data_IF_353784846328
#
_entry.id   IF_353784846328
#
_cell.length_a   1.000
_cell.length_b   1.000
_cell.length_c   1.000
_cell.angle_alpha   90.00
_cell.angle_beta   90.00
_cell.angle_gamma   90.00
#
_symmetry.space_group_name_H-M   'P 1'
#
loop_
_entity.id
_entity.type
_entity.pdbx_description
1 polymer ?
#
# COMPACT_ATOMS: atom_id res chain seq x y z
N UNK A 1 -55.25 -105.33 -52.20
CA UNK A 1 -56.91 -105.05 -51.95
C UNK A 1 -57.16 -104.34 -50.88
N UNK A 2 -57.93 -102.36 -50.82
CA UNK A 2 -58.58 -101.84 -50.48
C UNK A 2 -57.78 -101.65 -49.30
N UNK A 3 -57.50 -100.78 -48.86
CA UNK A 3 -58.33 -99.16 -48.40
C UNK A 3 -58.92 -98.90 -47.50
N UNK A 4 -58.12 -97.76 -46.52
CA UNK A 4 -58.50 -97.17 -45.76
C UNK A 4 -57.64 -95.81 -45.48
N UNK A 5 -58.55 -94.44 -45.81
CA UNK A 5 -57.94 -93.13 -45.91
C UNK A 5 -58.39 -92.32 -45.01
N UNK A 6 -57.88 -91.64 -44.29
CA UNK A 6 -58.06 -90.12 -43.83
C UNK A 6 -57.06 -89.40 -43.63
N UNK A 7 -56.93 -87.89 -44.36
CA UNK A 7 -56.03 -87.01 -43.85
C UNK A 7 -57.23 -85.33 -43.35
N UNK A 8 -56.88 -84.67 -42.76
CA UNK A 8 -55.68 -83.42 -42.33
C UNK A 8 -55.78 -82.73 -41.53
N UNK A 9 -54.61 -81.93 -41.13
CA UNK A 9 -54.66 -80.32 -40.67
C UNK A 9 -53.42 -79.91 -40.15
N UNK A 10 -53.39 -78.80 -40.48
CA UNK A 10 -52.52 -77.77 -40.51
C UNK A 10 -52.13 -76.98 -38.84
N UNK A 11 -50.75 -76.54 -38.82
CA UNK A 11 -49.97 -75.87 -37.81
C UNK A 11 -48.93 -75.18 -37.83
N UNK A 12 -48.97 -73.97 -38.26
CA UNK A 12 -47.82 -72.92 -38.53
C UNK A 12 -47.34 -72.42 -36.92
N UNK A 13 -46.10 -72.27 -37.20
CA UNK A 13 -45.51 -71.05 -36.12
C UNK A 13 -43.96 -71.16 -36.02
N UNK A 14 -43.02 -70.86 -36.92
CA UNK A 14 -41.73 -70.01 -36.69
C UNK A 14 -42.06 -69.49 -35.01
N UNK A 15 -41.19 -69.81 -34.01
CA UNK A 15 -40.41 -68.67 -33.41
C UNK A 15 -38.66 -68.80 -33.29
N UNK A 16 -38.67 -67.11 -33.73
CA UNK A 16 -37.54 -66.08 -33.20
C UNK A 16 -37.52 -66.19 -31.99
N UNK A 17 -36.56 -66.27 -31.56
CA UNK A 17 -35.99 -66.35 -29.99
C UNK A 17 -35.99 -65.07 -29.92
N UNK A 18 -36.72 -64.11 -28.89
CA UNK A 18 -36.15 -62.76 -28.41
C UNK A 18 -34.38 -62.44 -28.06
N UNK A 19 -33.94 -61.68 -28.82
CA UNK A 19 -32.69 -61.18 -27.98
C UNK A 19 -32.99 -60.18 -27.00
N UNK A 20 -32.65 -60.92 -25.83
CA UNK A 20 -33.14 -59.69 -24.17
C UNK A 20 -32.32 -58.50 -24.59
N UNK A 21 -32.30 -57.35 -24.68
CA UNK A 21 -31.95 -55.84 -25.01
C UNK A 21 -31.90 -55.56 -23.43
N UNK A 22 -30.57 -56.11 -22.43
CA UNK A 22 -30.43 -55.36 -21.69
C UNK A 22 -30.41 -54.02 -21.59
N UNK A 23 -31.06 -53.36 -20.89
CA UNK A 23 -31.23 -51.80 -20.48
C UNK A 23 -30.16 -50.89 -19.57
N UNK A 24 -29.17 -50.92 -20.42
CA UNK A 24 -27.52 -50.14 -19.67
C UNK A 24 -27.69 -48.72 -19.46
N UNK A 25 -27.82 -48.80 -18.13
CA UNK A 25 -27.21 -47.36 -17.56
C UNK A 25 -27.39 -45.86 -18.10
N UNK A 26 -28.64 -45.28 -17.85
CA UNK A 26 -29.27 -44.11 -18.02
C UNK A 26 -29.29 -43.41 -16.87
N UNK A 27 -29.68 -44.29 -15.85
CA UNK A 27 -29.24 -43.57 -14.20
C UNK A 27 -27.76 -42.83 -13.73
N UNK A 28 -26.98 -43.20 -14.58
CA UNK A 28 -25.44 -42.55 -13.85
C UNK A 28 -25.21 -41.61 -14.22
N UNK A 29 -25.38 -41.12 -15.32
CA UNK A 29 -25.49 -39.84 -16.05
C UNK A 29 -25.77 -38.25 -15.20
N UNK A 30 -27.26 -38.82 -15.05
CA UNK A 30 -27.67 -37.19 -13.99
C UNK A 30 -27.48 -37.19 -12.91
N UNK A 31 -26.74 -38.51 -11.77
CA UNK A 31 -26.41 -38.26 -11.04
C UNK A 31 -25.36 -37.55 -10.57
N UNK A 32 -24.40 -38.07 -11.65
CA UNK A 32 -23.02 -37.73 -11.76
C UNK A 32 -23.25 -35.69 -12.11
N UNK A 33 -23.67 -35.51 -12.92
CA UNK A 33 -24.19 -33.85 -13.47
C UNK A 33 -24.40 -33.25 -12.01
N UNK A 34 -25.65 -33.80 -11.17
CA UNK A 34 -25.88 -33.37 -10.41
C UNK A 34 -25.25 -33.04 -9.07
N UNK A 35 -24.36 -34.72 -8.95
CA UNK A 35 -22.75 -34.10 -7.80
C UNK A 35 -22.00 -33.13 -8.11
N UNK A 36 -21.88 -32.80 -9.48
CA UNK A 36 -20.98 -31.46 -10.45
C UNK A 36 -21.59 -30.37 -9.81
N UNK A 37 -22.83 -30.39 -10.00
CA UNK A 37 -23.37 -29.13 -10.12
C UNK A 37 -23.49 -28.90 -8.15
N UNK A 38 -23.53 -29.52 -7.29
CA UNK A 38 -24.36 -29.42 -5.96
C UNK A 38 -22.45 -29.07 -5.87
N UNK A 39 -21.31 -29.89 -6.23
CA UNK A 39 -19.82 -29.68 -5.52
C UNK A 39 -19.74 -28.33 -5.90
N UNK A 40 -20.11 -27.55 -7.46
CA UNK A 40 -19.39 -26.09 -7.69
C UNK A 40 -20.02 -25.23 -7.01
N UNK A 41 -21.75 -25.18 -6.58
CA UNK A 41 -22.00 -24.33 -5.81
C UNK A 41 -21.50 -24.35 -4.26
N UNK A 42 -20.93 -25.40 -4.23
CA UNK A 42 -20.21 -25.62 -2.67
C UNK A 42 -19.06 -24.94 -2.65
N UNK A 43 -18.14 -25.13 -3.66
CA UNK A 43 -17.01 -24.73 -4.02
C UNK A 43 -16.94 -23.23 -4.41
N UNK A 44 -17.90 -22.71 -5.00
CA UNK A 44 -18.47 -21.69 -5.18
C UNK A 44 -18.87 -20.56 -3.91
N UNK A 45 -19.44 -21.18 -3.24
CA UNK A 45 -20.10 -20.69 -2.08
C UNK A 45 -18.76 -20.45 -0.80
N UNK A 46 -17.93 -21.57 -0.60
CA UNK A 46 -16.81 -21.35 0.11
C UNK A 46 -15.50 -20.36 -0.37
N UNK A 47 -15.82 -20.06 -1.69
CA UNK A 47 -14.92 -19.23 -2.63
C UNK A 47 -15.32 -17.76 -2.21
N UNK A 48 -17.04 -17.53 -2.23
CA UNK A 48 -17.29 -16.78 -1.72
C UNK A 48 -17.13 -15.65 -0.42
N UNK A 49 -17.19 -16.92 0.64
CA UNK A 49 -16.94 -16.43 2.14
C UNK A 49 -15.17 -16.63 2.02
N UNK A 50 -14.35 -17.03 1.63
CA UNK A 50 -13.34 -16.76 1.23
C UNK A 50 -12.54 -15.37 1.20
N UNK A 51 -13.04 -14.82 -0.50
CA UNK A 51 -12.99 -13.74 -0.56
C UNK A 51 -13.95 -12.77 0.49
N UNK A 52 -14.78 -12.90 1.15
CA UNK A 52 -15.36 -11.71 1.83
C UNK A 52 -14.68 -11.43 3.00
N UNK A 53 -14.18 -12.01 3.44
CA UNK A 53 -13.62 -12.71 4.86
C UNK A 53 -11.95 -12.47 4.88
N UNK A 54 -11.46 -12.95 3.69
CA UNK A 54 -9.47 -12.62 3.84
C UNK A 54 -9.46 -12.04 2.55
N UNK A 55 -10.58 -11.68 1.35
CA UNK A 55 -10.18 -10.56 0.36
C UNK A 55 -10.41 -9.16 0.38
N UNK A 56 -10.78 -8.87 1.63
CA UNK A 56 -10.87 -7.03 1.85
C UNK A 56 -9.73 -6.82 1.94
N UNK A 57 -9.94 -5.55 1.16
CA UNK A 57 -8.12 -4.71 1.30
C UNK A 57 -8.76 -3.53 1.59
N UNK A 58 -8.12 -2.89 3.14
CA UNK A 58 -8.58 -1.45 2.97
C UNK A 58 -7.17 -0.45 3.33
N UNK A 59 -6.92 0.45 3.68
CA UNK A 59 -5.24 1.02 3.68
C UNK A 59 -5.40 2.91 3.95
N UNK A 60 -4.71 3.17 4.21
CA UNK A 60 -4.44 4.82 3.54
C UNK A 60 -3.36 4.94 2.86
N UNK A 61 -3.37 6.46 2.17
CA UNK A 61 -2.18 6.80 1.61
C UNK A 61 -1.85 8.39 2.16
N UNK A 62 -0.71 8.71 1.39
CA UNK A 62 -0.55 9.86 1.63
C UNK A 62 -0.01 10.48 0.64
N UNK A 63 -0.19 11.48 0.08
CA UNK A 63 0.34 12.60 -1.15
C UNK A 63 1.63 13.89 -0.27
N UNK A 64 2.83 13.36 -0.57
CA UNK A 64 3.32 14.46 0.46
C UNK A 64 3.57 16.17 -0.43
N UNK A 65 3.65 16.15 -1.53
CA UNK A 65 3.42 17.36 -2.39
C UNK A 65 2.32 17.85 -2.36
N UNK A 66 1.13 17.38 -1.86
CA UNK A 66 -0.23 17.80 -1.70
C UNK A 66 -0.43 17.96 -0.08
N UNK A 67 -0.15 17.51 0.56
CA UNK A 67 -0.41 16.95 2.03
C UNK A 67 -1.90 16.87 2.41
N UNK A 68 -2.07 15.52 1.35
CA UNK A 68 -3.40 15.37 1.05
C UNK A 68 -3.49 13.47 1.78
N UNK A 69 -4.61 12.96 1.86
CA UNK A 69 -4.50 11.67 2.62
C UNK A 69 -6.05 10.95 2.36
N UNK A 70 -5.89 9.75 1.62
CA UNK A 70 -7.38 9.26 1.03
C UNK A 70 -7.15 7.71 2.02
N UNK A 71 -8.13 7.13 2.05
CA UNK A 71 -8.71 5.94 2.47
C UNK A 71 -8.84 5.36 0.76
N UNK A 72 -8.29 3.94 0.98
CA UNK A 72 -8.72 2.94 -0.68
C UNK A 72 -9.13 1.34 0.55
N UNK A 73 -9.80 0.87 -0.52
CA UNK A 73 -10.48 -0.32 -0.47
C UNK A 73 -10.99 -0.74 -1.69
N UNK A 74 -10.67 -2.45 -1.58
CA UNK A 74 -10.92 -3.22 -3.04
C UNK A 74 -11.35 -4.52 -2.13
N UNK A 75 -11.52 -5.90 -3.06
CA UNK A 75 -11.78 -7.08 -2.88
C UNK A 75 -10.40 -7.57 -3.75
N UNK A 76 -9.72 -8.56 -3.15
CA UNK A 76 -8.80 -9.72 -3.92
C UNK A 76 -8.95 -11.24 -3.51
N UNK A 77 -9.02 -12.09 -4.49
CA UNK A 77 -9.00 -13.52 -4.63
C UNK A 77 -7.77 -13.48 -3.45
N UNK A 78 -8.18 -14.47 -2.07
CA UNK A 78 -7.03 -14.54 -1.30
C UNK A 78 -6.08 -14.87 -1.39
N UNK A 79 -4.32 -15.59 -1.22
CA UNK A 79 -3.50 -16.69 -1.93
C UNK A 79 -2.74 -16.01 -2.98
N UNK A 80 -3.67 -15.35 -4.11
CA UNK A 80 -2.96 -15.14 -5.24
C UNK A 80 -2.91 -13.79 -5.30
N UNK A 81 -3.90 -12.56 -4.36
CA UNK A 81 -3.81 -10.91 -4.15
C UNK A 81 -4.59 -10.43 -5.72
N UNK A 82 -5.18 -11.53 -6.59
CA UNK A 82 -5.62 -10.85 -7.83
C UNK A 82 -6.79 -9.77 -7.42
N UNK A 83 -7.01 -8.50 -7.90
CA UNK A 83 -7.42 -7.75 -7.33
C UNK A 83 -9.30 -8.29 -8.08
N UNK A 84 -10.05 -8.42 -7.70
CA UNK A 84 -11.72 -8.47 -8.28
C UNK A 84 -12.70 -7.38 -8.69
N UNK A 85 -12.20 -6.03 -7.76
CA UNK A 85 -12.77 -5.25 -7.84
C UNK A 85 -12.11 -3.71 -7.95
N UNK A 86 -12.82 -2.59 -8.45
CA UNK A 86 -11.99 -1.48 -8.48
C UNK A 86 -12.20 -0.97 -7.32
N UNK A 87 -10.78 -0.17 -7.23
CA UNK A 87 -10.23 0.50 -5.87
C UNK A 87 -10.88 1.74 -5.51
N UNK A 88 -11.76 1.75 -4.53
CA UNK A 88 -12.68 2.55 -4.09
C UNK A 88 -11.58 3.85 -3.34
N UNK A 89 -11.14 4.89 -3.38
CA UNK A 89 -10.89 6.06 -2.54
C UNK A 89 -11.49 7.16 -2.15
N UNK A 90 -11.67 7.48 -0.91
CA UNK A 90 -12.46 8.79 -0.47
C UNK A 90 -10.87 9.56 0.56
N UNK A 91 -11.40 10.96 0.02
CA UNK A 91 -10.16 11.87 0.70
C UNK A 91 -10.18 11.98 2.81
N UNK A 92 -9.77 11.74 2.86
CA UNK A 92 -9.41 11.47 4.80
C UNK A 92 -8.20 13.03 5.24
N UNK A 93 -7.90 13.76 4.71
CA UNK A 93 -7.00 14.44 4.96
C UNK A 93 -7.42 15.05 6.44
N UNK A 94 -6.20 14.83 7.21
CA UNK A 94 -6.88 15.55 8.87
C UNK A 94 -6.50 16.89 8.76
N UNK A 95 -7.25 17.56 10.11
CA UNK A 95 -7.24 18.82 9.63
C UNK A 95 -6.22 19.96 10.45
N UNK A 96 -4.73 18.66 10.69
CA UNK A 96 -3.92 19.60 10.56
C UNK A 96 -3.34 19.80 9.31
N UNK A 97 -3.13 19.24 8.27
CA UNK A 97 -2.71 19.35 7.04
C UNK A 97 -3.79 19.76 5.91
N UNK A 98 -5.33 19.99 6.23
CA UNK A 98 -6.05 20.81 5.47
C UNK A 98 -5.72 22.23 6.00
N UNK A 99 -5.30 22.77 7.24
CA UNK A 99 -5.03 24.26 7.62
C UNK A 99 -3.77 24.36 7.16
N UNK A 100 -2.77 23.72 6.68
CA UNK A 100 -1.29 24.09 6.46
C UNK A 100 -1.55 24.49 5.23
N UNK A 101 -2.11 23.93 4.26
CA UNK A 101 -2.76 24.20 2.79
C UNK A 101 -3.50 25.09 2.90
N UNK A 102 -4.74 25.35 3.28
CA UNK A 102 -5.38 26.52 3.12
C UNK A 102 -4.96 27.74 3.60
N UNK A 103 -4.17 27.64 4.64
CA UNK A 103 -3.44 29.47 5.30
C UNK A 103 -2.59 28.97 4.33
N UNK A 104 -2.15 28.94 3.50
CA UNK A 104 -0.89 28.94 2.68
C UNK A 104 0.30 28.83 3.28
N UNK A 105 0.44 28.10 4.62
CA UNK A 105 1.59 27.63 4.90
C UNK A 105 2.66 26.83 4.42
N UNK A 106 1.90 26.16 3.79
CA UNK A 106 2.40 25.10 2.50
C UNK A 106 1.92 25.69 1.28
N UNK A 107 2.92 26.03 0.62
CA UNK A 107 2.60 26.15 -1.03
C UNK A 107 2.10 24.85 -2.05
N UNK A 108 1.48 24.74 -2.23
CA UNK A 108 0.84 23.40 -3.06
C UNK A 108 0.63 23.29 -4.43
N UNK A 109 1.14 22.50 -5.07
CA UNK A 109 1.16 22.63 -6.52
C UNK A 109 -0.35 22.60 -6.90
N UNK A 110 -1.23 23.39 -7.88
CA UNK A 110 -2.40 23.17 -8.27
C UNK A 110 -2.69 22.17 -9.38
N UNK A 111 -2.07 21.06 -8.93
CA UNK A 111 -2.06 19.86 -10.02
C UNK A 111 -2.54 18.85 -9.10
N UNK A 112 -3.25 17.74 -10.02
CA UNK A 112 -3.55 16.38 -9.05
C UNK A 112 -2.50 15.63 -8.79
N UNK A 113 -2.16 15.27 -7.40
CA UNK A 113 -1.32 14.27 -6.77
C UNK A 113 -1.27 13.49 -7.62
N UNK A 114 0.42 13.27 -7.92
CA UNK A 114 0.85 11.76 -8.73
C UNK A 114 1.57 11.02 -8.34
N UNK A 115 1.60 11.19 -6.73
CA UNK A 115 2.84 9.90 -6.05
C UNK A 115 1.51 10.19 -4.81
N UNK A 116 1.25 8.37 -4.55
CA UNK A 116 1.01 8.24 -2.79
C UNK A 116 1.85 7.60 -2.57
N UNK A 117 2.05 7.70 -1.06
CA UNK A 117 2.95 7.01 -0.16
C UNK A 117 1.70 5.94 0.66
N UNK A 118 2.11 4.55 1.15
CA UNK A 118 1.11 3.95 1.55
C UNK A 118 1.21 4.19 3.03
N UNK A 119 0.79 4.28 3.78
CA UNK A 119 0.71 4.79 5.39
C UNK A 119 0.38 3.90 5.95
N UNK A 120 -0.73 2.52 5.60
CA UNK A 120 -1.20 1.92 6.54
C UNK A 120 -1.51 0.70 5.01
N UNK A 121 -1.71 -0.35 5.55
CA UNK A 121 -2.34 -1.51 4.98
C UNK A 121 -3.30 -3.03 5.53
N UNK A 122 -4.14 -3.14 5.59
CA UNK A 122 -5.10 -4.58 5.85
C UNK A 122 -5.39 -4.91 5.04
N UNK A 123 -5.09 -6.78 5.18
CA UNK A 123 -5.28 -7.57 4.56
C UNK A 123 -6.57 -8.59 5.57
N UNK A 124 -8.01 -8.58 5.17
CA UNK A 124 -8.89 -9.51 5.99
C UNK A 124 -9.05 -9.33 7.21
N UNK A 125 -8.64 -10.56 7.79
CA UNK A 125 -8.91 -10.20 9.25
C UNK A 125 -7.10 -9.93 10.20
N UNK A 126 -6.58 -9.68 9.23
CA UNK A 126 -4.74 -9.24 9.43
C UNK A 126 -5.34 -7.93 10.23
N UNK A 127 -4.04 -7.73 11.07
CA UNK A 127 -3.74 -6.38 12.02
C UNK A 127 -3.11 -5.01 11.12
N UNK A 128 -3.83 -3.59 11.21
CA UNK A 128 -3.53 -3.02 10.29
C UNK A 128 -1.57 -2.88 10.18
N UNK A 129 -0.86 -2.74 8.88
CA UNK A 129 0.35 -2.49 9.03
C UNK A 129 0.84 -1.73 8.71
N UNK A 130 1.27 -0.88 9.50
CA UNK A 130 1.68 0.79 9.43
C UNK A 130 3.44 0.44 8.66
N UNK A 131 3.35 1.71 7.64
CA UNK A 131 4.36 2.35 6.74
C UNK A 131 5.41 3.83 7.38
N UNK A 132 6.42 3.82 6.61
CA UNK A 132 6.95 4.80 6.99
C UNK A 132 6.40 6.25 6.96
N UNK A 133 5.04 6.32 6.12
CA UNK A 133 4.48 7.42 5.95
C UNK A 133 3.32 7.62 7.38
N UNK A 134 3.41 6.14 7.71
CA UNK A 134 2.30 6.65 9.27
C UNK A 134 3.32 7.60 10.32
N UNK A 135 4.67 7.88 10.24
CA UNK A 135 5.22 8.81 11.25
C UNK A 135 4.75 9.86 11.26
N UNK A 136 4.90 10.20 10.03
CA UNK A 136 4.12 11.60 9.87
C UNK A 136 2.74 11.73 9.73
N UNK A 137 2.05 11.17 9.14
CA UNK A 137 0.60 10.78 9.27
C UNK A 137 -0.28 10.63 10.81
N UNK A 138 0.49 9.89 11.32
CA UNK A 138 -0.12 10.17 12.78
C UNK A 138 -0.11 10.91 13.81
N UNK A 139 1.26 12.09 13.79
CA UNK A 139 1.17 13.18 14.02
C UNK A 139 0.58 14.45 13.95
N UNK A 140 -0.15 14.36 11.69
CA UNK A 140 -0.87 15.33 11.71
C UNK A 140 -2.78 14.70 12.22
N UNK A 141 -2.41 13.36 12.57
CA UNK A 141 -3.82 13.28 12.68
C UNK A 141 -4.11 13.60 14.90
N UNK A 142 -3.07 14.08 14.91
CA UNK A 142 -2.63 13.83 16.91
C UNK A 142 -3.78 14.78 17.00
N UNK A 143 -4.58 14.18 18.23
CA UNK A 143 -5.90 15.05 18.74
C UNK A 143 -4.89 15.02 20.29
N UNK A 144 -5.80 16.42 21.08
CA UNK A 144 -5.56 16.79 22.61
C UNK A 144 -6.46 17.15 22.87
N UNK A 145 -7.66 16.86 24.05
CA UNK A 145 -9.20 17.34 24.02
C UNK A 145 -9.77 17.90 22.80
N UNK A 146 -9.36 16.89 21.96
CA UNK A 146 -10.68 17.38 20.53
C UNK A 146 -10.47 18.23 19.65
N UNK A 147 -8.69 18.76 19.92
CA UNK A 147 -8.74 19.88 18.97
C UNK A 147 -6.68 19.21 18.39
N UNK A 148 -6.89 19.27 17.07
CA UNK A 148 -5.41 19.31 16.64
C UNK A 148 -4.50 19.84 16.98
N UNK A 149 -3.44 18.90 17.34
CA UNK A 149 -2.31 19.42 18.30
C UNK A 149 -1.44 20.82 17.14
N UNK A 150 -1.13 20.38 15.80
CA UNK A 150 -0.10 20.40 15.13
C UNK A 150 -1.02 22.14 14.52
N UNK A 151 -2.19 21.67 14.44
CA UNK A 151 -2.93 22.85 13.91
C UNK A 151 -2.94 23.78 14.63
N UNK A 152 -3.23 23.73 16.19
CA UNK A 152 -3.41 24.17 17.15
C UNK A 152 -2.16 25.61 17.35
N UNK A 153 -0.79 24.27 17.42
CA UNK A 153 0.54 24.85 17.66
C UNK A 153 1.26 25.49 16.98
N UNK A 154 0.26 25.40 14.97
CA UNK A 154 1.03 26.49 13.67
C UNK A 154 0.07 27.93 13.83
N UNK A 155 -0.88 27.49 14.19
CA UNK A 155 -1.87 28.86 14.70
C UNK A 155 -1.16 29.78 16.14
N UNK A 156 -1.00 29.31 16.82
CA UNK A 156 0.03 29.99 18.00
C UNK A 156 1.04 30.49 17.22
N UNK A 157 2.20 29.59 16.74
CA UNK A 157 3.47 29.75 16.08
C UNK A 157 3.57 30.34 14.39
N UNK A 158 2.65 30.80 13.82
CA UNK A 158 2.98 31.39 12.63
C UNK A 158 4.09 31.70 12.47
N UNK A 159 5.39 32.34 12.81
CA UNK A 159 6.52 32.22 12.38
C UNK A 159 7.05 31.15 12.16
N UNK A 160 6.98 30.44 13.16
CA UNK A 160 7.45 29.39 13.54
C UNK A 160 7.37 28.19 12.62
N UNK A 161 5.51 27.72 12.41
CA UNK A 161 5.11 27.14 11.37
C UNK A 161 5.66 27.24 10.39
N UNK A 162 5.69 28.63 9.62
CA UNK A 162 6.28 29.31 8.08
C UNK A 162 8.05 28.76 8.00
N UNK A 163 8.34 28.04 8.77
CA UNK A 163 9.80 28.02 8.77
C UNK A 163 9.94 26.08 8.59
N UNK A 164 8.88 25.97 9.58
CA UNK A 164 9.40 24.30 10.05
C UNK A 164 8.50 23.41 9.13
N UNK A 165 7.11 23.43 8.44
CA UNK A 165 6.55 22.86 7.81
C UNK A 165 7.34 22.60 6.43
N UNK A 166 7.90 23.76 5.51
CA UNK A 166 8.45 23.17 4.54
C UNK A 166 9.97 22.54 4.34
N UNK A 167 10.37 22.65 6.14
CA UNK A 167 11.45 21.27 6.30
C UNK A 167 10.64 20.12 5.98
N UNK A 168 9.29 19.74 6.95
CA UNK A 168 8.95 18.47 6.79
C UNK A 168 7.99 18.54 5.31
N UNK A 169 7.32 18.67 5.11
CA UNK A 169 7.46 18.59 3.46
C UNK A 169 8.62 18.10 2.36
N UNK A 170 9.58 19.11 2.66
CA UNK A 170 10.99 18.55 2.00
C UNK A 170 11.55 17.13 2.60
N UNK A 171 10.78 16.59 3.93
CA UNK A 171 11.36 15.46 4.21
C UNK A 171 10.66 14.65 3.62
N UNK A 172 9.04 15.03 3.96
CA UNK A 172 8.35 14.22 3.27
C UNK A 172 8.52 13.47 1.76
N UNK A 173 8.69 14.81 0.52
CA UNK A 173 9.14 14.24 -0.73
C UNK A 173 9.90 13.26 -0.90
N UNK A 174 11.09 13.19 0.28
CA UNK A 174 12.41 12.57 0.40
C UNK A 174 12.02 11.13 1.09
N UNK A 175 10.75 10.75 1.03
CA UNK A 175 10.76 9.61 1.79
C UNK A 175 11.65 9.36 3.12
N UNK A 176 12.13 10.75 3.67
CA UNK A 176 13.01 10.30 5.15
C UNK A 176 12.10 10.69 6.66
N UNK A 177 10.67 9.72 5.83
CA UNK A 177 10.04 9.94 7.51
C UNK A 177 10.21 9.77 8.44
N UNK A 178 11.46 8.33 8.34
CA UNK A 178 11.81 8.02 10.12
C UNK A 178 12.58 9.64 11.03
N UNK A 179 12.89 10.71 10.03
CA UNK A 179 13.41 11.89 10.89
C UNK A 179 12.65 12.53 11.13
N UNK A 180 11.35 12.82 11.01
CA UNK A 180 10.04 13.47 11.12
C UNK A 180 9.67 13.40 12.62
N UNK A 181 9.59 12.43 13.21
CA UNK A 181 8.94 12.17 14.60
C UNK A 181 9.79 12.95 15.48
N UNK A 182 11.60 12.89 15.48
CA UNK A 182 11.83 13.22 16.27
C UNK A 182 12.58 14.64 16.38
N UNK A 183 12.28 14.88 15.19
CA UNK A 183 12.47 16.98 14.54
C UNK A 183 10.99 17.57 14.77
N UNK A 184 9.80 17.43 14.90
CA UNK A 184 8.37 17.32 15.52
C UNK A 184 8.61 17.34 17.40
N UNK A 185 9.37 16.35 17.97
CA UNK A 185 9.28 16.30 19.09
C UNK A 185 10.27 17.83 19.57
N UNK A 186 11.17 17.95 19.03
CA UNK A 186 12.40 18.95 19.22
C UNK A 186 11.97 20.63 19.31
N UNK A 187 10.87 20.38 18.44
CA UNK A 187 10.19 22.01 18.22
C UNK A 187 9.18 22.66 18.42
N UNK A 188 8.74 21.28 19.64
CA UNK A 188 7.10 21.78 20.32
C UNK A 188 7.47 22.80 20.84
N UNK A 189 8.57 22.88 21.38
CA UNK A 189 8.44 23.65 23.08
C UNK A 189 9.81 24.76 22.36
N UNK A 190 10.17 25.37 20.82
CA UNK A 190 10.60 26.14 20.60
C UNK A 190 10.10 27.49 20.50
N UNK A 191 10.74 28.75 21.03
CA UNK A 191 9.29 29.66 21.15
C UNK A 191 9.81 31.01 19.76
N UNK A 192 11.15 31.09 19.34
CA UNK A 192 11.40 31.87 18.63
C UNK A 192 12.57 31.52 16.94
N UNK A 193 12.06 31.91 16.63
CA UNK A 193 12.82 31.53 14.81
C UNK A 193 14.44 31.18 14.40
N UNK A 194 15.22 31.60 15.37
CA UNK A 194 16.38 31.49 14.96
C UNK A 194 16.74 30.39 16.01
N UNK A 195 16.28 30.34 16.90
CA UNK A 195 16.66 28.79 17.88
C UNK A 195 15.87 27.63 17.32
N UNK A 196 14.51 27.73 16.60
CA UNK A 196 14.01 26.77 16.06
C UNK A 196 14.93 26.57 14.55
N UNK A 197 15.63 27.47 13.20
CA UNK A 197 16.72 26.81 12.91
C UNK A 197 18.08 26.43 13.61
N UNK A 198 18.78 26.64 14.11
CA UNK A 198 19.83 25.92 14.59
C UNK A 198 18.97 25.08 15.37
N UNK A 199 18.26 24.20 16.31
CA UNK A 199 17.81 22.93 16.24
C UNK A 199 17.48 21.81 15.22
N UNK A 200 16.57 22.59 14.12
CA UNK A 200 16.26 21.78 12.72
C UNK A 200 17.62 21.62 12.41
N UNK A 201 18.48 22.71 11.66
CA UNK A 201 19.66 22.41 11.08
C UNK A 201 21.14 21.69 11.70
N UNK A 202 20.95 21.45 12.78
CA UNK A 202 21.69 20.83 13.77
C UNK A 202 21.33 19.28 13.86
N UNK A 203 20.47 19.21 14.23
CA UNK A 203 19.31 17.97 14.12
C UNK A 203 19.52 17.12 12.44
N UNK A 204 19.17 17.56 11.57
CA UNK A 204 19.44 17.27 9.92
C UNK A 204 20.68 17.22 9.72
N UNK A 205 21.68 18.01 10.26
CA UNK A 205 22.84 17.58 10.19
C UNK A 205 23.68 16.06 10.29
N UNK A 206 23.20 16.03 11.78
CA UNK A 206 23.83 15.01 12.55
C UNK A 206 23.31 13.38 11.58
N UNK A 207 21.60 13.76 11.08
CA UNK A 207 20.82 12.65 10.97
C UNK A 207 21.42 12.92 9.06
N UNK A 208 21.75 13.40 8.55
CA UNK A 208 22.60 13.43 6.96
C UNK A 208 23.69 12.78 7.25
N UNK A 209 24.65 13.64 8.20
CA UNK A 209 25.73 12.75 8.08
C UNK A 209 26.00 10.98 8.24
N UNK A 210 25.46 10.58 9.24
CA UNK A 210 25.03 8.79 9.56
C UNK A 210 24.26 8.66 8.37
N UNK A 211 23.44 9.10 7.91
CA UNK A 211 23.02 8.63 6.65
C UNK A 211 24.13 8.15 5.89
N UNK A 212 24.46 9.50 5.31
CA UNK A 212 25.47 9.41 3.89
C UNK A 212 26.72 8.36 4.64
N UNK A 213 27.17 7.89 5.81
CA UNK A 213 28.32 6.88 5.93
C UNK A 213 27.32 5.51 5.58
N UNK A 214 26.23 5.32 6.02
CA UNK A 214 25.60 3.81 6.17
C UNK A 214 25.13 4.19 4.11
N UNK A 215 25.10 4.99 3.61
CA UNK A 215 25.19 4.71 1.90
C UNK A 215 26.07 4.31 1.33
N UNK A 216 27.51 4.68 2.38
CA UNK A 216 28.34 4.31 1.47
C UNK A 216 29.31 3.34 1.79
N UNK A 217 28.92 2.63 3.30
CA UNK A 217 29.20 1.69 3.45
C UNK A 217 28.24 0.23 3.04
N UNK A 218 26.87 0.53 2.28
CA UNK A 218 26.36 -0.02 1.55
C UNK A 218 26.52 -0.10 0.28
N UNK A 219 27.90 0.25 -0.42
CA UNK A 219 28.23 1.21 -1.32
C UNK A 219 27.22 1.56 -2.80
N UNK A 220 26.50 2.28 -1.91
CA UNK A 220 25.11 3.39 -3.06
C UNK A 220 25.80 4.60 -2.62
N UNK A 221 27.29 4.59 -3.63
CA UNK A 221 27.93 6.10 -3.49
C UNK A 221 27.14 7.19 -4.09
N UNK A 222 26.68 6.94 -5.32
CA UNK A 222 25.86 7.85 -6.36
C UNK A 222 24.65 8.63 -4.98
N UNK A 223 24.12 7.93 -4.14
CA UNK A 223 22.94 8.06 -3.51
C UNK A 223 23.63 8.97 -2.20
N UNK A 224 24.49 8.45 -1.47
CA UNK A 224 25.55 9.44 -0.72
C UNK A 224 26.11 10.78 -1.31
N UNK A 225 26.48 10.57 -2.42
CA UNK A 225 26.83 11.60 -2.74
C UNK A 225 25.72 12.91 -3.69
N UNK A 226 24.45 12.22 -4.03
CA UNK A 226 23.27 13.32 -3.66
C UNK A 226 22.58 13.88 -2.36
N UNK A 227 22.67 12.93 -1.07
CA UNK A 227 22.59 13.37 0.49
C UNK A 227 23.55 14.28 0.53
N UNK A 228 24.67 13.87 0.21
CA UNK A 228 25.69 15.17 0.81
C UNK A 228 25.48 16.26 0.38
N UNK A 229 25.59 16.57 -1.12
CA UNK A 229 25.02 18.10 -2.15
C UNK A 229 23.88 18.40 -1.27
N UNK A 230 22.63 17.81 -1.03
CA UNK A 230 21.73 18.13 -0.42
C UNK A 230 21.84 18.85 0.95
N UNK A 231 22.58 17.77 1.68
CA UNK A 231 22.64 18.18 2.96
C UNK A 231 23.39 19.67 3.19
N UNK A 232 24.64 19.36 2.63
CA UNK A 232 24.98 21.18 1.90
C UNK A 232 25.02 22.13 1.78
N UNK A 233 23.89 22.46 1.03
CA UNK A 233 23.02 23.30 0.48
C UNK A 233 22.20 24.14 1.54
N UNK A 234 21.83 23.14 2.61
CA UNK A 234 21.22 23.79 3.54
C UNK A 234 21.85 24.08 4.71
N UNK A 235 23.18 23.18 4.84
CA UNK A 235 24.02 23.28 6.03
C UNK A 235 25.82 23.84 5.49
N UNK A 236 26.28 24.85 4.96
CA UNK A 236 27.48 24.71 3.85
C UNK A 236 28.36 24.73 5.02
N UNK A 237 28.30 25.00 6.45
CA UNK A 237 29.18 25.30 7.59
C UNK A 237 29.60 24.10 8.06
N UNK A 238 28.49 23.30 7.95
CA UNK A 238 28.74 22.09 9.05
C UNK A 238 30.45 21.22 8.78
N UNK A 239 31.06 20.96 9.68
CA UNK A 239 32.52 20.47 9.53
C UNK A 239 32.48 19.11 9.47
N UNK A 240 31.61 18.52 9.61
CA UNK A 240 31.33 16.83 9.37
C UNK A 240 30.70 16.77 7.49
N UNK A 241 30.07 17.27 7.57
CA UNK A 241 29.95 17.40 6.02
C UNK A 241 30.97 17.75 4.53
N UNK A 242 31.44 18.75 5.59
CA UNK A 242 32.89 19.25 4.81
C UNK A 242 33.92 18.57 4.57
N UNK A 243 34.09 17.74 5.46
CA UNK A 243 34.98 16.36 5.88
C UNK A 243 34.07 14.98 4.91
N UNK A 244 33.08 14.33 5.19
CA UNK A 244 32.82 13.73 4.10
C UNK A 244 32.99 14.53 2.48
N UNK A 245 32.99 15.58 2.29
CA UNK A 245 32.80 16.24 1.11
C UNK A 245 34.40 15.83 0.63
N UNK A 246 35.30 16.26 1.14
CA UNK A 246 36.91 16.47 1.36
C UNK A 246 37.09 14.97 1.48
N UNK A 247 36.58 13.84 1.52
CA UNK A 247 37.48 12.47 1.63
C UNK A 247 36.86 11.92 0.63
N UNK A 248 35.46 12.28 -0.20
CA UNK A 248 35.22 11.94 -1.27
C UNK A 248 36.08 12.22 -2.83
N UNK A 249 36.99 13.35 -2.28
CA UNK A 249 37.38 14.19 -3.56
C UNK A 249 38.35 13.96 -3.33
N UNK A 250 39.23 12.88 -2.24
CA UNK A 250 40.16 12.28 -1.96
C UNK A 250 40.82 11.23 -3.07
N UNK A 251 39.31 9.97 -2.95
CA UNK A 251 39.23 8.79 -3.20
C UNK A 251 38.76 8.80 -4.68
N UNK A 252 38.29 10.07 -5.14
CA UNK A 252 38.19 10.16 -7.14
C UNK A 252 39.20 11.20 -7.23
N UNK A 253 40.22 11.14 -7.46
CA UNK A 253 41.02 11.86 -8.15
C UNK A 253 40.85 12.11 -9.84
N UNK A 254 39.86 11.57 -10.22
CA UNK A 254 39.86 10.80 -11.71
C UNK A 254 38.48 12.29 -12.07
N UNK A 255 38.03 13.39 -11.91
CA UNK A 255 37.08 14.00 -12.73
C UNK A 255 37.52 15.50 -13.55
N UNK A 256 38.99 15.36 -13.69
CA UNK A 256 39.06 17.00 -13.94
C UNK A 256 39.73 15.80 -15.57
N UNK A 257 39.52 16.26 -16.85
CA UNK A 257 39.69 16.15 -17.93
C UNK A 257 38.55 16.52 -18.91
#
# INVERSE_FOLDING_TARGET
MSATSATPSSGSSAAQSPQSKRPRKRLATGYRILLISLSSLIVAGLLFVAIRMFGYVEGTEFAPKHFQTRQFSFYEIPLVHWQITPIRRVSTTPETARYLTQSKTLVMPNSIPTRWDLVEIKHGMQSLEPRDPALLVDHLRLMEDGTAVWKQWSKKNPKLAKQFWPTIDKLADRELYILIPRLMELTRDVEDVATLKTVVSDYLAEEYVSLIRDMRDAQRDELADALLSEALEESPDNPELQSLKKDRQTADPVGQT
#
